data_IF_510211681606
#
_entry.id   IF_510211681606
#
_cell.length_a   1.000
_cell.length_b   1.000
_cell.length_c   1.000
_cell.angle_alpha   90.00
_cell.angle_beta   90.00
_cell.angle_gamma   90.00
#
_symmetry.space_group_name_H-M   'P 1'
#
loop_
_entity.id
_entity.type
_entity.pdbx_description
1 polymer ?
#
# COMPACT_ATOMS: atom_id res chain seq x y z
N UNK A 1 -19.99 -9.51 -5.77
CA UNK A 1 -18.64 -10.41 -4.83
C UNK A 1 -17.84 -9.48 -4.66
N UNK A 2 -16.62 -9.28 -3.51
CA UNK A 2 -15.70 -8.24 -3.94
C UNK A 2 -14.39 -8.73 -3.20
N UNK A 3 -13.13 -8.36 -3.34
CA UNK A 3 -12.00 -8.68 -2.90
C UNK A 3 -11.34 -7.35 -2.48
N UNK A 4 -10.79 -7.20 -0.69
CA UNK A 4 -10.40 -6.71 -0.17
C UNK A 4 -8.55 -6.68 -0.36
N UNK A 5 -7.47 -6.42 -0.46
CA UNK A 5 -6.24 -6.83 0.21
C UNK A 5 -5.83 -5.64 0.63
N UNK A 6 -4.81 -5.95 1.51
CA UNK A 6 -3.73 -5.03 2.37
C UNK A 6 -4.49 -5.57 3.77
N UNK A 7 -5.31 -6.26 4.38
CA UNK A 7 -5.38 -6.88 5.63
C UNK A 7 -4.57 -6.84 6.44
N UNK A 8 -2.93 -7.30 5.94
CA UNK A 8 -1.76 -7.67 6.43
C UNK A 8 -1.06 -6.58 6.49
N UNK A 9 -1.29 -5.70 5.85
CA UNK A 9 -0.61 -4.28 5.52
C UNK A 9 -0.42 -3.39 6.67
N UNK A 10 1.12 -3.05 6.78
CA UNK A 10 1.75 -2.30 8.06
C UNK A 10 1.26 -1.19 8.13
N UNK A 11 0.65 -0.84 9.41
CA UNK A 11 0.17 0.98 9.65
C UNK A 11 1.44 2.03 9.28
N UNK A 12 0.81 2.88 8.48
CA UNK A 12 1.43 4.30 8.41
C UNK A 12 2.85 3.37 7.35
N UNK A 13 2.66 2.69 6.59
CA UNK A 13 3.37 2.41 5.61
C UNK A 13 2.62 2.19 4.21
N UNK A 14 3.32 2.68 3.08
CA UNK A 14 2.43 2.72 2.03
C UNK A 14 3.35 1.66 0.84
N UNK A 15 2.12 0.40 0.76
CA UNK A 15 2.23 -0.21 -0.36
C UNK A 15 2.23 -0.78 -1.59
N UNK A 16 3.26 -0.41 -2.51
CA UNK A 16 3.33 -1.11 -3.62
C UNK A 16 3.28 0.42 -4.54
N UNK A 17 3.62 0.45 -5.72
CA UNK A 17 3.26 1.77 -6.68
C UNK A 17 2.81 2.65 -6.59
N UNK A 18 1.24 2.12 -6.84
CA UNK A 18 0.33 2.83 -6.73
C UNK A 18 -0.32 3.65 -5.26
N UNK A 19 0.78 3.51 -4.61
CA UNK A 19 0.63 3.92 -2.69
C UNK A 19 -0.69 3.97 -2.42
N UNK A 20 -0.76 2.46 -2.22
CA UNK A 20 -1.61 2.09 -1.21
C UNK A 20 -1.22 2.40 0.23
N UNK A 21 -2.17 3.28 1.42
CA UNK A 21 -1.90 3.32 2.38
C UNK A 21 -2.66 3.72 3.31
N UNK A 22 -3.04 3.78 4.76
CA UNK A 22 -4.63 3.96 5.55
C UNK A 22 -3.97 5.27 6.02
N UNK A 23 -4.44 6.37 5.60
CA UNK A 23 -4.25 7.94 6.56
C UNK A 23 -4.73 7.72 7.94
N UNK A 24 -4.42 8.92 8.96
CA UNK A 24 -4.17 8.91 10.24
C UNK A 24 -5.65 8.98 10.32
N UNK A 25 -6.69 8.48 10.95
CA UNK A 25 -7.76 8.17 11.06
C UNK A 25 -8.71 7.54 9.56
N UNK A 26 -8.39 7.33 8.74
CA UNK A 26 -9.23 6.90 7.64
C UNK A 26 -9.08 5.14 8.23
N UNK A 27 -10.21 4.40 7.65
CA UNK A 27 -10.97 3.02 7.65
C UNK A 27 -9.82 2.36 7.19
N UNK A 28 -9.53 1.10 7.80
CA UNK A 28 -8.13 0.43 7.31
C UNK A 28 -9.18 -0.66 6.68
N UNK A 29 -8.23 -1.79 6.06
CA UNK A 29 -9.19 -2.88 4.93
C UNK A 29 -10.23 -3.42 5.61
N UNK A 30 -10.01 -3.82 7.22
CA UNK A 30 -10.99 -4.38 7.95
C UNK A 30 -12.60 -4.21 8.00
N UNK A 31 -12.17 -3.00 8.19
CA UNK A 31 -13.47 -1.43 8.29
C UNK A 31 -14.00 -2.13 6.99
N UNK A 32 -13.22 -2.14 5.64
CA UNK A 32 -13.95 -1.91 4.58
C UNK A 32 -14.70 -2.90 4.36
N UNK A 33 -14.15 -4.09 4.79
CA UNK A 33 -14.66 -5.80 4.43
C UNK A 33 -15.93 -5.84 5.21
N UNK A 34 -15.90 -5.38 6.50
CA UNK A 34 -17.61 -5.03 7.12
C UNK A 34 -18.25 -4.41 6.51
N UNK A 35 -18.05 -3.55 6.14
CA UNK A 35 -18.72 -2.48 5.47
C UNK A 35 -19.45 -2.83 4.35
N UNK A 36 -18.84 -4.05 3.68
CA UNK A 36 -19.05 -4.47 2.58
C UNK A 36 -19.79 -5.66 2.67
N UNK A 37 -19.79 -6.59 3.91
CA UNK A 37 -20.68 -7.49 4.27
C UNK A 37 -22.02 -6.99 4.85
N UNK A 38 -21.70 -6.10 5.14
CA UNK A 38 -23.01 -5.14 5.99
C UNK A 38 -24.10 -4.79 5.09
N UNK A 39 -23.24 -4.48 3.89
CA UNK A 39 -24.07 -4.70 3.01
C UNK A 39 -25.01 -5.44 1.88
N UNK A 40 -24.58 -6.68 2.14
CA UNK A 40 -24.78 -7.87 1.79
C UNK A 40 -23.65 -8.47 0.24
N UNK A 41 -22.72 -7.54 0.43
CA UNK A 41 -21.61 -8.41 -0.52
C UNK A 41 -20.49 -9.46 -0.17
N UNK A 42 -20.43 -10.76 -0.71
CA UNK A 42 -19.65 -11.51 -0.56
C UNK A 42 -18.22 -11.15 -0.98
N UNK A 43 -17.32 -11.30 0.40
CA UNK A 43 -15.99 -11.26 0.00
C UNK A 43 -15.34 -12.71 -0.56
N UNK A 44 -14.06 -12.19 -1.05
CA UNK A 44 -13.18 -13.10 -1.25
C UNK A 44 -11.84 -12.76 -0.85
N UNK A 45 -10.77 -14.11 -0.68
CA UNK A 45 -10.27 -13.95 -0.07
C UNK A 45 -8.95 -14.01 -1.32
N UNK A 46 -9.02 -14.74 -2.26
CA UNK A 46 -8.33 -14.54 -3.38
C UNK A 46 -9.26 -14.68 -5.03
N UNK A 47 -8.88 -13.95 -5.92
CA UNK A 47 -9.42 -13.45 -7.59
C UNK A 47 -9.30 -15.05 -7.68
N UNK A 48 -8.92 -16.10 -7.67
CA UNK A 48 -9.37 -17.74 -8.32
C UNK A 48 -10.69 -17.99 -8.00
N UNK A 49 -11.12 -17.51 -6.62
CA UNK A 49 -12.49 -18.00 -5.85
C UNK A 49 -13.92 -17.41 -6.47
N UNK A 50 -13.57 -16.49 -7.43
CA UNK A 50 -14.89 -15.76 -7.72
C UNK A 50 -15.80 -16.25 -8.78
N UNK A 51 -15.04 -17.22 -9.44
CA UNK A 51 -15.91 -18.05 -10.25
C UNK A 51 -16.78 -18.47 -9.45
N UNK A 52 -16.12 -19.76 -8.29
CA UNK A 52 -17.01 -20.77 -7.69
C UNK A 52 -17.74 -19.82 -7.00
N UNK A 53 -17.51 -18.51 -6.11
CA UNK A 53 -18.41 -18.08 -5.65
C UNK A 53 -19.53 -17.44 -6.30
N UNK A 54 -19.40 -16.83 -7.44
CA UNK A 54 -20.56 -16.51 -8.54
C UNK A 54 -21.52 -17.06 -8.96
N UNK A 55 -20.95 -18.80 -9.31
CA UNK A 55 -21.97 -19.62 -9.22
C UNK A 55 -22.61 -20.25 -8.07
N UNK A 56 -22.11 -19.95 -7.09
CA UNK A 56 -23.53 -20.08 -5.06
C UNK A 56 -24.43 -18.83 -5.24
N UNK A 57 -23.95 -17.72 -5.68
CA UNK A 57 -24.82 -16.64 -5.77
C UNK A 57 -25.48 -16.45 -6.73
N UNK A 58 -25.28 -17.43 -7.69
CA UNK A 58 -26.41 -17.62 -8.94
C UNK A 58 -27.18 -18.72 -8.58
N UNK A 59 -26.42 -19.87 -8.46
CA UNK A 59 -27.37 -20.63 -7.72
C UNK A 59 -28.63 -20.44 -6.60
N UNK A 60 -28.32 -19.72 -5.71
CA UNK A 60 -29.03 -19.04 -4.66
C UNK A 60 -29.80 -18.11 -4.85
N UNK A 61 -29.96 -17.38 -5.97
CA UNK A 61 -31.34 -16.99 -6.93
C UNK A 61 -31.67 -17.55 -7.85
N UNK A 62 -31.73 -18.82 -7.71
CA UNK A 62 -32.71 -19.72 -8.82
C UNK A 62 -34.00 -19.93 -8.11
N UNK A 63 -33.78 -19.67 -6.60
CA UNK A 63 -34.87 -19.65 -5.95
C UNK A 63 -35.99 -19.16 -5.64
N UNK A 64 -35.30 -17.83 -6.46
CA UNK A 64 -36.58 -16.38 -6.02
C UNK A 64 -38.10 -16.87 -7.80
N UNK A 65 -38.21 -17.76 -7.23
CA UNK A 65 -39.58 -18.11 -8.37
C UNK A 65 -40.20 -16.35 -8.70
N UNK A 66 -39.44 -16.16 -10.06
CA UNK A 66 -40.88 -15.44 -10.91
C UNK A 66 -41.54 -16.36 -12.21
N UNK A 67 -42.84 -16.61 -12.11
CA UNK A 67 -43.35 -17.04 -13.37
C UNK A 67 -42.91 -16.09 -14.32
N UNK A 68 -41.98 -16.74 -15.74
CA UNK A 68 -42.06 -15.75 -16.60
C UNK A 68 -42.98 -17.31 -17.56
N UNK A 69 -43.82 -16.75 -17.47
CA UNK A 69 -44.90 -17.88 -18.97
C UNK A 69 -44.10 -18.10 -20.33
N UNK A 70 -43.95 -18.75 -21.08
CA UNK A 70 -43.08 -19.14 -22.30
C UNK A 70 -44.27 -17.98 -23.48
N UNK A 71 -43.76 -17.11 -23.66
CA UNK A 71 -44.12 -16.90 -25.21
C UNK A 71 -43.19 -16.52 -26.11
N UNK A 72 -42.89 -17.67 -27.01
CA UNK A 72 -41.88 -17.48 -27.75
C UNK A 72 -42.26 -16.82 -28.65
N UNK A 73 -41.29 -15.43 -29.23
CA UNK A 73 -41.28 -14.14 -29.76
C UNK A 73 -39.88 -14.14 -30.81
N UNK A 74 -39.59 -14.77 -32.32
CA UNK A 74 -38.42 -14.96 -32.27
C UNK A 74 -38.44 -13.92 -33.18
N UNK A 75 -37.70 -12.61 -32.22
CA UNK A 75 -37.35 -11.19 -32.95
C UNK A 75 -35.71 -10.89 -32.84
N UNK A 76 -35.56 -10.91 -34.16
CA UNK A 76 -34.16 -11.00 -34.35
C UNK A 76 -33.26 -10.35 -33.80
N UNK A 77 -32.01 -10.61 -33.49
CA UNK A 77 -30.82 -10.16 -32.89
C UNK A 77 -29.83 -9.62 -33.56
N UNK A 78 -29.89 -8.34 -33.89
CA UNK A 78 -29.36 -7.16 -35.01
C UNK A 78 -27.84 -7.53 -34.14
N UNK A 79 -26.73 -8.07 -35.18
CA UNK A 79 -25.25 -7.95 -34.54
C UNK A 79 -25.26 -6.38 -34.97
N UNK A 80 -25.07 -5.75 -33.64
CA UNK A 80 -23.82 -4.37 -34.26
C UNK A 80 -22.74 -4.45 -34.26
N UNK A 81 -22.09 -4.01 -35.52
CA UNK A 81 -21.00 -3.62 -35.91
C UNK A 81 -19.84 -2.77 -35.12
N UNK A 82 -19.00 -3.33 -34.48
CA UNK A 82 -17.85 -2.27 -34.10
C UNK A 82 -17.06 -2.14 -34.98
N UNK A 83 -17.02 -1.20 -35.86
CA UNK A 83 -15.92 -0.75 -36.30
C UNK A 83 -15.37 0.56 -35.76
N UNK A 84 -14.48 0.32 -35.02
CA UNK A 84 -13.53 1.42 -34.45
C UNK A 84 -12.25 1.06 -34.83
N UNK A 85 -11.52 2.36 -36.07
CA UNK A 85 -10.09 2.45 -36.22
C UNK A 85 -9.46 2.26 -35.34
N UNK A 86 -8.45 1.55 -35.09
CA UNK A 86 -7.42 1.13 -34.18
C UNK A 86 -6.16 2.11 -34.44
N UNK A 87 -6.13 2.88 -33.93
CA UNK A 87 -4.82 4.15 -33.98
C UNK A 87 -3.62 2.72 -33.57
N UNK A 88 -2.87 2.97 -34.73
CA UNK A 88 -1.36 2.66 -34.71
C UNK A 88 -0.75 3.35 -33.80
N UNK A 89 -0.42 2.44 -32.20
CA UNK A 89 0.51 3.28 -31.44
C UNK A 89 1.60 3.66 -32.03
N UNK A 90 2.22 4.93 -32.56
CA UNK A 90 3.47 5.27 -32.67
C UNK A 90 4.21 4.76 -31.33
N UNK A 91 5.53 4.00 -31.74
CA UNK A 91 6.42 3.43 -30.65
C UNK A 91 7.07 4.86 -30.59
N UNK A 92 6.87 5.27 -28.97
CA UNK A 92 7.33 6.27 -27.93
C UNK A 92 8.18 5.55 -27.67
N UNK A 93 9.58 5.69 -27.62
CA UNK A 93 10.62 4.69 -26.66
C UNK A 93 10.32 5.44 -25.31
N UNK A 94 9.68 4.84 -24.42
CA UNK A 94 9.05 4.77 -23.06
C UNK A 94 10.37 4.85 -22.43
N UNK A 95 10.68 6.14 -21.95
CA UNK A 95 11.77 6.52 -20.65
C UNK A 95 11.50 5.45 -19.73
N UNK A 96 12.31 4.62 -19.51
CA UNK A 96 11.99 3.71 -17.77
C UNK A 96 12.04 4.72 -17.04
N UNK A 97 10.91 5.00 -16.45
CA UNK A 97 10.41 5.23 -14.84
C UNK A 97 11.17 4.52 -14.25
N UNK A 98 11.92 4.44 -13.51
CA UNK A 98 12.30 4.27 -11.85
C UNK A 98 11.37 4.65 -11.23
N UNK A 99 10.53 3.87 -10.56
CA UNK A 99 9.26 4.67 -10.04
C UNK A 99 9.67 3.96 -8.45
N UNK A 100 10.51 5.41 -7.77
CA UNK A 100 10.54 5.60 -6.30
C UNK A 100 9.16 5.75 -5.47
N UNK A 101 9.86 6.09 -3.82
CA UNK A 101 8.72 6.42 -2.95
C UNK A 101 8.39 7.65 -2.83
N UNK A 102 7.23 8.32 -1.89
CA UNK A 102 7.10 9.09 -1.47
C UNK A 102 8.26 10.13 -0.83
N UNK A 103 8.86 11.18 -0.33
CA UNK A 103 9.48 11.54 0.24
C UNK A 103 9.15 11.58 1.72
N UNK A 104 9.74 10.66 2.83
CA UNK A 104 9.94 10.73 4.25
C UNK A 104 10.53 11.58 4.60
N UNK A 105 10.45 12.97 5.44
CA UNK A 105 12.26 13.25 6.06
C UNK A 105 12.00 13.10 7.62
N UNK A 106 13.04 12.95 7.94
CA UNK A 106 13.49 12.66 9.11
C UNK A 106 12.76 13.91 10.14
N UNK A 107 12.70 13.55 11.48
CA UNK A 107 11.91 14.32 12.39
C UNK A 107 12.74 15.56 12.81
N UNK A 108 13.65 15.40 12.82
CA UNK A 108 14.88 16.60 13.20
C UNK A 108 14.94 17.65 11.68
N UNK A 109 14.36 17.44 10.21
CA UNK A 109 14.12 17.84 9.32
C UNK A 109 12.73 18.56 9.75
N UNK A 110 11.98 17.97 9.97
CA UNK A 110 10.39 18.23 9.19
C UNK A 110 10.26 19.22 11.10
N UNK A 111 11.22 19.19 12.03
CA UNK A 111 11.08 20.21 13.55
C UNK A 111 11.97 21.46 13.30
N UNK A 112 12.58 21.18 12.56
CA UNK A 112 13.40 22.45 11.83
C UNK A 112 12.50 23.30 10.69
N UNK A 113 11.74 22.65 9.99
CA UNK A 113 10.78 23.19 8.80
C UNK A 113 10.07 24.43 9.91
N UNK A 114 9.12 23.50 10.75
CA UNK A 114 8.33 24.43 11.84
C UNK A 114 8.91 25.15 12.51
N UNK A 115 10.07 25.20 13.01
CA UNK A 115 11.07 26.00 13.85
C UNK A 115 11.17 27.37 12.63
N UNK A 116 11.40 26.82 11.75
CA UNK A 116 11.93 28.54 10.47
C UNK A 116 10.49 29.18 10.51
N UNK A 117 9.22 28.75 10.93
CA UNK A 117 7.90 29.36 10.70
C UNK A 117 7.64 30.08 12.21
N UNK A 118 8.39 29.48 12.90
CA UNK A 118 8.34 30.39 14.30
C UNK A 118 7.83 29.14 15.20
N UNK A 119 7.41 28.07 14.85
CA UNK A 119 6.63 27.45 15.95
C UNK A 119 7.30 26.82 17.02
N UNK A 120 6.41 27.04 18.36
CA UNK A 120 7.43 26.68 19.56
C UNK A 120 7.69 24.65 19.64
N UNK A 121 8.67 24.26 20.14
CA UNK A 121 9.14 22.77 19.99
C UNK A 121 9.40 22.62 21.14
N UNK A 122 9.14 20.72 21.38
CA UNK A 122 9.50 20.45 22.88
C UNK A 122 9.93 19.25 23.07
N UNK A 123 11.21 18.75 23.62
CA UNK A 123 11.88 18.05 23.72
C UNK A 123 11.31 17.38 24.43
N UNK A 124 10.61 17.45 25.45
CA UNK A 124 9.69 16.58 27.02
C UNK A 124 8.81 16.22 26.50
N UNK A 125 8.52 14.90 26.46
CA UNK A 125 6.73 14.47 25.97
C UNK A 125 6.45 14.30 28.09
N UNK A 126 5.66 15.37 28.75
CA UNK A 126 5.29 15.38 29.90
C UNK A 126 3.86 14.30 30.02
N UNK A 127 4.18 13.08 30.22
CA UNK A 127 3.80 12.19 30.70
C UNK A 127 2.36 12.63 30.86
N UNK A 128 1.88 13.65 31.79
CA UNK A 128 0.68 14.15 31.88
C UNK A 128 -0.03 15.02 31.10
N UNK A 129 0.27 15.84 30.22
CA UNK A 129 -0.39 16.31 29.09
C UNK A 129 -1.20 15.20 27.99
N UNK A 130 -2.36 15.46 27.62
CA UNK A 130 -2.74 15.29 26.96
C UNK A 130 -2.65 15.00 25.40
N UNK A 131 -1.82 14.81 24.95
CA UNK A 131 -1.11 14.81 23.68
C UNK A 131 -2.26 14.43 22.04
N UNK A 132 -2.52 15.23 21.34
CA UNK A 132 -3.37 15.38 20.30
C UNK A 132 -2.61 14.90 19.37
N UNK A 133 -2.79 15.00 18.13
CA UNK A 133 -2.19 14.93 16.84
C UNK A 133 -2.94 15.98 15.77
N UNK A 134 -2.45 16.54 14.77
CA UNK A 134 -2.90 17.34 14.02
C UNK A 134 -2.29 16.82 12.58
N UNK A 135 -3.21 16.19 12.21
CA UNK A 135 -2.71 16.13 10.37
C UNK A 135 -3.74 16.60 9.41
N UNK A 136 -2.64 17.17 8.40
CA UNK A 136 -2.44 17.57 7.30
C UNK A 136 -2.61 16.67 6.18
N UNK A 137 -3.98 16.26 5.33
CA UNK A 137 -3.49 14.80 4.15
C UNK A 137 -5.22 15.38 3.02
N UNK A 138 -5.10 14.54 2.64
CA UNK A 138 -5.79 14.51 1.43
C UNK A 138 -7.05 13.79 2.04
N UNK A 139 -8.46 14.25 1.65
CA UNK A 139 -9.63 13.64 2.31
C UNK A 139 -10.19 12.79 1.10
N UNK A 140 -9.98 11.44 0.33
CA UNK A 140 -10.00 10.97 -0.81
C UNK A 140 -11.64 10.66 -0.85
N UNK A 141 -12.40 10.62 0.25
CA UNK A 141 -13.49 10.34 -0.30
C UNK A 141 -14.36 11.98 -0.70
N UNK A 142 -14.00 12.96 -0.09
CA UNK A 142 -14.45 14.60 -0.87
C UNK A 142 -13.30 14.84 -1.29
N UNK A 143 -12.39 14.24 -2.15
CA UNK A 143 -11.66 14.83 -3.42
C UNK A 143 -10.44 15.95 -3.06
N UNK A 144 -10.56 16.36 -1.29
CA UNK A 144 -10.10 17.70 -1.05
C UNK A 144 -8.89 17.56 -0.15
N UNK A 145 -7.93 18.54 0.47
CA UNK A 145 -7.29 18.24 1.41
C UNK A 145 -7.94 18.67 3.13
N UNK A 146 -7.70 17.94 3.44
CA UNK A 146 -8.52 18.08 5.34
C UNK A 146 -7.34 18.30 6.18
N UNK A 147 -8.17 19.13 7.19
CA UNK A 147 -7.25 18.65 8.71
C UNK A 147 -8.19 17.53 9.49
N UNK A 148 -7.02 16.83 10.10
CA UNK A 148 -7.66 15.53 11.14
C UNK A 148 -7.00 15.62 12.24
N UNK A 149 -8.17 15.90 13.29
CA UNK A 149 -7.62 15.98 14.73
C UNK A 149 -7.67 14.72 15.36
N UNK A 150 -6.98 14.30 16.02
CA UNK A 150 -7.00 13.19 16.79
C UNK A 150 -6.26 12.95 18.26
N UNK A 151 -6.92 11.95 19.01
CA UNK A 151 -5.87 12.11 20.62
C UNK A 151 -4.38 10.86 20.15
N UNK A 152 -4.89 9.52 19.24
CA UNK A 152 -4.20 9.01 18.78
C UNK A 152 -3.51 8.84 17.13
N UNK A 153 -2.45 7.95 17.60
CA UNK A 153 -1.75 7.87 15.50
C UNK A 153 -1.76 6.30 15.16
N UNK A 154 -3.17 6.10 14.96
CA UNK A 154 -3.81 4.56 14.06
C UNK A 154 -4.26 3.78 15.34
N UNK A 155 -5.14 2.93 14.33
CA UNK A 155 -6.11 1.46 14.95
C UNK A 155 -7.13 2.02 15.34
N UNK A 156 -8.31 1.56 15.88
CA UNK A 156 -9.72 1.92 15.92
C UNK A 156 -10.03 2.53 16.88
N UNK A 157 -8.47 2.98 18.06
CA UNK A 157 -9.33 3.84 18.65
C UNK A 157 -8.85 5.29 17.95
N UNK A 158 -7.90 5.62 17.41
CA UNK A 158 -7.55 6.72 16.50
C UNK A 158 -8.85 7.12 15.46
N UNK A 159 -9.46 6.21 14.65
CA UNK A 159 -10.73 6.00 13.89
C UNK A 159 -12.03 6.60 14.63
N UNK A 160 -12.06 5.98 15.65
CA UNK A 160 -13.47 6.43 16.41
C UNK A 160 -13.24 7.83 17.07
N UNK A 161 -12.32 8.45 17.17
CA UNK A 161 -11.52 10.07 17.87
C UNK A 161 -11.60 10.55 16.83
N UNK A 162 -11.12 10.55 15.71
CA UNK A 162 -10.62 11.58 14.38
C UNK A 162 -12.08 12.41 14.12
N UNK A 163 -11.39 13.29 13.95
CA UNK A 163 -12.61 14.70 13.62
C UNK A 163 -11.91 15.26 12.15
N UNK A 164 -12.62 15.48 11.19
CA UNK A 164 -12.21 15.38 9.86
C UNK A 164 -12.67 17.43 9.54
N UNK A 165 -11.81 18.06 9.30
CA UNK A 165 -11.91 19.54 8.62
C UNK A 165 -12.16 19.79 7.33
N UNK A 166 -12.78 19.64 6.24
CA UNK A 166 -12.45 20.15 5.06
C UNK A 166 -11.93 21.32 4.77
N UNK A 167 -10.26 21.14 4.42
CA UNK A 167 -9.98 22.24 3.85
C UNK A 167 -10.62 23.01 2.50
N UNK A 168 -10.59 24.64 2.24
CA UNK A 168 -10.98 24.85 1.15
C UNK A 168 -9.40 25.18 -0.06
N UNK A 169 -9.36 25.43 -1.17
CA UNK A 169 -8.43 25.41 -2.42
C UNK A 169 -8.37 26.76 -1.55
N UNK A 170 -8.96 27.73 -1.10
CA UNK A 170 -8.13 29.20 -0.68
C UNK A 170 -7.11 29.03 0.12
N UNK A 171 -6.68 27.71 0.76
CA UNK A 171 -5.20 27.46 1.70
C UNK A 171 -4.80 28.02 2.65
N UNK A 172 -6.11 28.46 3.29
CA UNK A 172 -6.32 29.20 4.82
C UNK A 172 -7.18 28.21 5.77
N UNK A 173 -7.37 28.68 7.05
CA UNK A 173 -8.33 28.28 8.11
C UNK A 173 -9.10 29.38 7.81
N UNK A 174 -10.45 29.20 8.03
CA UNK A 174 -11.41 30.01 8.06
C UNK A 174 -11.84 30.27 9.78
N UNK A 175 -12.14 31.54 10.32
CA UNK A 175 -12.55 31.21 11.55
C UNK A 175 -13.12 30.72 12.18
N UNK A 176 -14.50 29.98 11.33
CA UNK A 176 -15.49 29.02 11.91
C UNK A 176 -14.85 27.27 11.91
N UNK A 177 -13.59 27.36 11.30
CA UNK A 177 -13.09 25.55 11.51
C UNK A 177 -12.10 25.89 12.57
N UNK A 178 -11.46 26.90 12.32
CA UNK A 178 -10.46 27.37 13.69
C UNK A 178 -11.60 27.10 14.88
N UNK A 179 -12.45 27.94 15.06
CA UNK A 179 -13.67 27.92 16.05
C UNK A 179 -13.73 26.37 16.42
N UNK A 180 -14.17 25.23 15.44
CA UNK A 180 -14.87 24.36 15.71
C UNK A 180 -13.56 23.21 15.85
N UNK A 181 -12.22 23.28 15.59
CA UNK A 181 -11.53 22.98 15.67
C UNK A 181 -10.52 23.01 17.48
N UNK A 182 -10.57 24.27 17.68
CA UNK A 182 -10.47 24.74 19.29
C UNK A 182 -11.14 24.17 20.19
N UNK A 183 -12.69 24.24 20.06
CA UNK A 183 -13.36 23.63 20.70
C UNK A 183 -13.79 22.11 20.59
N UNK A 184 -13.34 21.20 20.10
CA UNK A 184 -12.79 19.99 19.89
C UNK A 184 -11.94 19.61 20.83
N UNK A 185 -10.55 20.15 20.82
CA UNK A 185 -9.18 19.98 21.63
C UNK A 185 -9.64 20.69 22.69
N UNK A 186 -10.70 21.16 23.03
CA UNK A 186 -10.72 21.96 24.59
C UNK A 186 -9.67 22.75 24.90
N UNK A 187 -9.46 23.40 23.74
CA UNK A 187 -8.18 24.57 23.64
C UNK A 187 -8.86 25.87 24.85
N UNK A 188 -8.06 26.45 25.50
CA UNK A 188 -7.92 27.60 26.41
C UNK A 188 -7.70 28.71 25.53
N UNK A 189 -7.77 29.68 25.92
CA UNK A 189 -7.79 30.92 24.96
C UNK A 189 -6.02 31.25 25.01
N UNK A 190 -5.69 30.74 26.06
CA UNK A 190 -3.88 30.89 25.86
C UNK A 190 -3.19 30.08 24.78
N UNK A 191 -4.32 28.88 24.36
CA UNK A 191 -3.86 28.17 23.34
C UNK A 191 -4.27 28.47 22.16
N UNK A 192 -4.86 29.45 21.76
CA UNK A 192 -5.53 29.80 20.49
C UNK A 192 -4.07 30.22 19.54
N UNK A 193 -3.61 31.49 20.05
CA UNK A 193 -2.39 31.77 19.33
C UNK A 193 -1.19 31.12 19.12
N UNK A 194 -0.66 30.04 19.75
CA UNK A 194 0.24 28.50 19.25
C UNK A 194 -0.64 27.47 18.52
N UNK A 195 -1.91 27.22 19.10
CA UNK A 195 -2.78 26.51 17.46
C UNK A 195 -2.80 27.22 16.02
N UNK A 196 -3.60 28.42 16.15
CA UNK A 196 -3.45 29.60 14.98
C UNK A 196 -2.14 28.89 14.15
N UNK A 197 -0.97 29.09 15.07
CA UNK A 197 0.84 28.82 14.53
C UNK A 197 0.91 27.75 13.52
N UNK A 198 0.83 26.87 14.69
CA UNK A 198 0.81 25.38 14.40
C UNK A 198 0.04 25.42 13.00
N UNK A 199 -1.17 25.20 13.01
CA UNK A 199 -2.24 24.90 11.98
C UNK A 199 -1.98 25.38 10.62
N UNK A 200 -1.59 27.13 11.23
CA UNK A 200 -0.45 27.78 9.50
C UNK A 200 -0.07 27.33 8.89
N UNK A 201 1.42 27.56 9.73
CA UNK A 201 2.19 26.50 9.39
C UNK A 201 2.61 25.28 8.57
N UNK A 202 1.54 24.48 9.09
CA UNK A 202 1.82 23.14 8.60
C UNK A 202 0.55 23.21 7.11
N UNK A 203 -0.95 23.83 7.45
CA UNK A 203 -1.35 23.89 5.97
C UNK A 203 -0.53 24.64 5.07
N UNK A 204 0.30 25.45 5.40
CA UNK A 204 1.57 26.18 4.13
C UNK A 204 2.60 25.61 3.88
N UNK A 205 2.71 24.48 4.44
CA UNK A 205 3.79 23.98 4.11
C UNK A 205 2.91 22.52 3.50
N UNK A 206 2.05 22.28 3.79
CA UNK A 206 1.13 21.16 2.58
C UNK A 206 1.10 21.63 1.44
N UNK A 207 0.71 23.08 1.30
CA UNK A 207 0.40 23.60 -0.24
C UNK A 207 1.85 23.87 -1.18
N UNK A 208 2.60 24.59 -0.01
CA UNK A 208 3.51 25.10 -1.00
C UNK A 208 5.08 24.06 -0.99
N UNK A 209 4.73 22.78 -0.60
CA UNK A 209 5.78 21.57 -0.88
C UNK A 209 5.18 20.57 -1.32
N UNK A 210 3.78 20.59 -1.93
CA UNK A 210 3.24 19.55 -2.50
C UNK A 210 3.15 18.52 -1.29
N UNK A 211 3.04 18.40 -0.14
CA UNK A 211 2.83 17.57 0.68
C UNK A 211 2.07 16.37 0.67
N UNK A 212 1.91 15.16 1.05
CA UNK A 212 0.28 14.26 1.16
C UNK A 212 0.14 13.90 2.45
N UNK A 213 1.21 13.89 3.54
CA UNK A 213 0.51 13.60 4.58
C UNK A 213 1.31 14.63 5.50
N UNK A 214 1.44 15.73 6.89
CA UNK A 214 2.11 16.08 7.35
C UNK A 214 1.16 16.24 8.74
N UNK A 215 1.76 15.26 9.51
CA UNK A 215 1.26 14.66 10.90
C UNK A 215 2.29 15.65 12.31
N UNK A 216 1.60 15.97 13.00
CA UNK A 216 2.05 17.04 14.17
C UNK A 216 1.84 16.40 15.53
N UNK A 217 2.79 15.88 16.58
CA UNK A 217 2.49 15.70 17.77
C UNK A 217 2.43 16.80 18.82
N UNK A 218 1.01 17.16 19.13
CA UNK A 218 1.23 18.58 20.01
C UNK A 218 0.91 18.23 21.56
N UNK A 219 1.57 18.70 22.56
CA UNK A 219 1.47 18.43 23.48
C UNK A 219 1.10 20.38 24.61
N UNK A 220 0.65 20.29 25.49
CA UNK A 220 -0.03 21.47 26.10
C UNK A 220 1.05 21.36 27.28
N UNK A 221 1.57 22.90 27.68
CA UNK A 221 2.37 23.09 28.72
C UNK A 221 1.64 23.35 29.87
N UNK A 222 2.87 23.57 30.87
CA UNK A 222 1.89 24.29 32.62
C UNK A 222 1.10 25.49 32.36
N UNK A 223 1.40 26.05 30.93
CA UNK A 223 1.00 28.00 31.17
C UNK A 223 -0.27 27.69 30.03
N UNK A 224 -0.57 26.58 29.46
CA UNK A 224 -2.07 26.28 28.75
C UNK A 224 -1.25 26.47 27.80
N UNK A 225 -0.17 27.01 26.75
CA UNK A 225 0.46 27.07 25.60
C UNK A 225 0.71 25.67 24.74
N UNK A 226 0.77 25.46 23.52
CA UNK A 226 0.81 24.33 22.84
C UNK A 226 2.13 24.33 22.02
N UNK A 227 2.50 23.52 22.07
CA UNK A 227 4.15 22.84 21.51
C UNK A 227 4.08 21.46 20.92
N UNK A 228 4.66 21.76 19.76
CA UNK A 228 5.61 20.98 18.83
C UNK A 228 6.51 19.80 19.12
N UNK A 229 5.93 18.39 20.20
CA UNK A 229 6.66 17.71 20.41
C UNK A 229 7.36 16.62 19.56
N UNK A 230 6.72 16.60 18.48
CA UNK A 230 7.39 15.11 16.89
C UNK A 230 6.65 15.48 15.68
N UNK A 231 7.39 15.72 14.50
CA UNK A 231 6.63 15.94 13.29
C UNK A 231 7.09 14.96 12.78
N UNK A 232 6.12 14.02 11.43
CA UNK A 232 6.30 13.39 10.98
C UNK A 232 5.79 13.56 9.47
N UNK A 233 6.59 14.31 8.24
CA UNK A 233 6.40 14.80 7.37
C UNK A 233 6.61 13.75 6.01
N UNK A 234 5.69 13.66 5.09
CA UNK A 234 5.58 12.93 3.83
C UNK A 234 5.05 14.11 2.78
N UNK A 235 6.12 14.16 1.83
CA UNK A 235 5.78 14.58 0.33
C UNK A 235 5.45 13.91 -1.03
N UNK A 236 4.80 14.56 -2.37
CA UNK A 236 4.80 13.68 -3.27
C UNK A 236 6.10 13.95 -3.90
N UNK A 237 6.92 12.60 -4.28
CA UNK A 237 7.80 12.20 -4.99
C UNK A 237 6.85 12.53 -6.86
N UNK A 238 5.95 12.13 -7.26
CA UNK A 238 5.87 12.86 -8.44
C UNK A 238 6.35 13.83 -8.69
N UNK A 239 5.78 14.72 -7.82
CA UNK A 239 6.06 16.57 -8.01
C UNK A 239 7.67 16.68 -8.26
N UNK A 240 8.79 15.74 -7.79
CA UNK A 240 9.63 15.75 -8.27
C UNK A 240 10.05 15.05 -9.49
N UNK A 241 9.76 14.12 -9.40
CA UNK A 241 9.74 13.12 -10.94
C UNK A 241 9.47 13.36 -12.33
N UNK A 242 8.45 13.90 -11.89
CA UNK A 242 7.62 14.76 -13.17
C UNK A 242 8.00 15.97 -13.82
N UNK A 243 8.27 16.72 -12.71
CA UNK A 243 7.84 18.20 -13.10
C UNK A 243 9.19 18.85 -12.18
N UNK A 244 10.54 17.97 -11.66
CA UNK A 244 11.71 18.55 -11.13
C UNK A 244 11.50 19.89 -10.01
N UNK A 245 10.50 19.58 -9.39
CA UNK A 245 9.57 20.78 -8.89
C UNK A 245 10.06 20.08 -7.04
N UNK A 246 10.58 20.81 -6.01
CA UNK A 246 10.94 20.68 -4.93
C UNK A 246 12.39 19.81 -4.66
N UNK A 247 13.31 19.79 -5.46
CA UNK A 247 14.77 19.09 -5.02
C UNK A 247 14.93 19.31 -4.09
N UNK A 248 15.01 20.45 -3.25
CA UNK A 248 15.25 20.97 -1.35
C UNK A 248 14.80 20.06 -0.64
N UNK A 249 13.11 19.61 -1.07
CA UNK A 249 12.56 18.11 -0.33
C UNK A 249 13.40 16.99 -0.54
N UNK A 250 13.82 16.53 -1.96
CA UNK A 250 14.39 15.34 -2.29
C UNK A 250 15.66 15.13 -1.61
N UNK A 251 16.58 16.26 -1.43
CA UNK A 251 17.84 16.35 -1.04
C UNK A 251 17.68 16.05 0.73
N UNK A 252 16.78 16.45 1.25
CA UNK A 252 16.52 15.67 2.85
C UNK A 252 16.09 14.64 3.12
N UNK A 253 15.66 14.17 2.02
CA UNK A 253 15.94 12.71 2.52
C UNK A 253 17.17 11.41 3.17
N UNK A 254 17.02 11.00 4.48
CA UNK A 254 18.19 10.56 4.77
C UNK A 254 17.43 8.97 4.72
N UNK A 255 18.46 7.65 3.92
CA UNK A 255 18.34 6.93 4.02
C UNK A 255 19.16 6.13 5.00
N UNK A 256 20.12 6.63 5.66
CA UNK A 256 20.84 6.10 6.77
C UNK A 256 19.10 5.36 8.30
N UNK A 257 18.62 6.12 8.31
CA UNK A 257 17.60 5.84 8.99
C UNK A 257 16.10 5.03 8.41
N UNK A 258 16.44 4.47 6.91
CA UNK A 258 15.50 3.73 6.47
C UNK A 258 15.86 2.22 6.30
N UNK A 259 15.39 1.22 6.33
CA UNK A 259 15.48 -0.16 6.57
C UNK A 259 16.39 -0.55 5.09
N UNK A 260 17.47 -0.75 5.14
CA UNK A 260 18.83 -1.20 3.68
C UNK A 260 18.20 -1.45 2.71
N UNK A 261 17.51 -2.81 3.30
CA UNK A 261 17.24 -3.90 2.25
C UNK A 261 15.82 -3.40 1.46
N UNK A 262 15.34 -1.97 1.64
CA UNK A 262 14.38 -1.63 1.25
C UNK A 262 14.75 -0.32 0.60
N UNK A 263 16.09 0.26 0.60
CA UNK A 263 16.78 1.31 -0.32
C UNK A 263 17.58 0.99 -1.21
N UNK A 264 17.65 -0.78 -0.96
CA UNK A 264 18.50 -1.37 -2.13
C UNK A 264 17.78 -1.88 -3.61
N UNK A 265 16.46 -2.43 -2.49
CA UNK A 265 15.22 -3.09 -3.63
C UNK A 265 14.64 -1.78 -4.74
N UNK A 266 14.94 -0.17 -3.64
CA UNK A 266 14.46 0.78 -4.55
C UNK A 266 15.31 1.24 -5.65
N UNK A 267 16.38 0.89 -5.75
CA UNK A 267 17.59 1.27 -7.09
C UNK A 267 16.60 0.73 -7.97
N UNK A 268 16.16 -0.25 -8.03
CA UNK A 268 15.80 -1.70 -9.22
C UNK A 268 14.16 -1.64 -9.59
N UNK A 269 13.86 -0.58 -8.76
CA UNK A 269 12.55 -0.06 -8.69
C UNK A 269 11.29 -0.79 -8.24
N UNK A 270 12.23 -2.16 -7.49
CA UNK A 270 11.03 -2.86 -6.76
C UNK A 270 10.68 -2.78 -4.94
N UNK A 271 9.30 -2.55 -4.82
CA UNK A 271 9.00 -2.45 -3.90
C UNK A 271 8.83 -3.82 -2.59
N UNK A 272 10.29 -3.05 -1.83
CA UNK A 272 10.50 -4.07 -0.77
C UNK A 272 9.90 -3.79 0.60
N UNK A 273 9.04 -4.36 1.26
CA UNK A 273 8.44 -4.19 2.43
C UNK A 273 9.48 -4.94 3.63
N UNK A 274 10.01 -4.85 4.70
CA UNK A 274 10.12 -5.55 5.14
C UNK A 274 9.11 -5.86 6.29
N UNK A 275 8.42 -7.19 6.58
CA UNK A 275 7.36 -7.26 7.30
C UNK A 275 8.00 -7.32 8.98
N UNK A 276 7.09 -7.45 9.98
CA UNK A 276 7.96 -7.40 11.05
C UNK A 276 7.32 -8.41 11.92
N UNK A 277 7.54 -9.36 12.86
CA UNK A 277 7.38 -10.51 13.43
C UNK A 277 8.07 -11.39 13.32
N UNK A 278 7.86 -12.70 13.29
CA UNK A 278 8.42 -13.99 13.45
C UNK A 278 8.38 -14.69 11.75
N UNK A 279 8.20 -13.78 10.70
CA UNK A 279 7.60 -14.74 9.31
C UNK A 279 8.85 -15.19 9.11
N UNK A 280 8.48 -16.41 7.86
CA UNK A 280 9.58 -16.85 7.39
C UNK A 280 9.32 -17.57 6.30
N UNK A 281 8.19 -16.85 5.14
CA UNK A 281 7.55 -17.56 3.81
C UNK A 281 7.97 -15.68 3.06
N UNK A 282 9.33 -16.35 2.33
CA UNK A 282 9.62 -14.94 1.13
C UNK A 282 8.35 -14.70 0.30
N UNK A 283 8.22 -13.94 -0.15
CA UNK A 283 7.36 -13.43 -1.12
C UNK A 283 8.30 -12.78 -2.24
N UNK A 284 7.87 -12.94 -3.41
CA UNK A 284 8.02 -12.36 -4.77
C UNK A 284 6.87 -12.21 -5.81
N UNK A 285 6.21 -11.20 -6.11
CA UNK A 285 4.61 -11.35 -6.53
C UNK A 285 5.38 -9.98 -7.57
N UNK A 286 4.80 -9.93 -8.76
CA UNK A 286 4.29 -8.69 -9.57
C UNK A 286 2.71 -8.62 -9.45
N UNK A 287 2.69 -6.94 -9.20
CA UNK A 287 1.80 -6.33 -9.11
C UNK A 287 0.90 -5.79 -7.38
N UNK A 288 1.44 -4.65 -7.17
CA UNK A 288 1.03 -4.37 -5.65
C UNK A 288 -0.65 -4.93 -5.32
N UNK A 289 -0.98 -4.95 -6.01
CA UNK A 289 -2.74 -5.71 -5.66
C UNK A 289 -2.30 -6.87 -4.90
N UNK A 290 -1.85 -7.48 -6.00
CA UNK A 290 -1.72 -9.21 -6.12
C UNK A 290 -0.27 -9.83 -4.78
N UNK A 291 0.49 -8.76 -4.85
CA UNK A 291 1.24 -8.77 -3.69
C UNK A 291 0.41 -8.72 -2.21
N UNK A 292 -0.38 -7.59 -2.30
CA UNK A 292 -0.72 -7.65 -1.00
C UNK A 292 -2.07 -8.88 -0.41
N UNK A 293 -2.76 -9.10 -1.75
CA UNK A 293 -3.43 -10.43 -1.76
C UNK A 293 -2.92 -12.01 -1.26
N UNK A 294 -1.03 -11.74 -1.50
CA UNK A 294 -0.89 -13.11 -1.62
C UNK A 294 -0.41 -12.87 -0.08
N UNK A 295 0.22 -12.13 0.25
CA UNK A 295 0.36 -12.14 2.19
C UNK A 295 -0.79 -12.13 2.95
N UNK A 296 -2.14 -11.51 2.73
CA UNK A 296 -3.06 -11.48 3.21
C UNK A 296 -3.64 -13.23 3.15
N UNK A 297 -3.55 -13.26 2.01
CA UNK A 297 -4.34 -15.01 1.72
C UNK A 297 -3.12 -16.23 2.25
N UNK A 298 -2.38 -16.15 2.15
CA UNK A 298 -1.14 -16.98 2.84
C UNK A 298 -1.54 -16.63 4.80
N UNK A 299 -1.58 -15.82 5.01
CA UNK A 299 -2.64 -15.38 6.82
C UNK A 299 -2.98 -16.30 6.69
N UNK A 300 -4.10 -16.30 5.81
CA UNK A 300 -6.01 -16.86 6.03
C UNK A 300 -5.60 -18.39 6.23
N UNK A 301 -4.39 -18.75 5.63
CA UNK A 301 -4.27 -20.55 5.63
C UNK A 301 -3.32 -20.75 6.34
N UNK A 302 -2.84 -19.51 7.29
CA UNK A 302 -1.88 -19.74 8.93
C UNK A 302 -0.24 -19.70 8.24
N UNK A 303 -0.11 -19.15 7.32
CA UNK A 303 1.37 -18.37 7.06
C UNK A 303 1.40 -17.43 7.86
N UNK A 304 3.00 -17.14 7.52
CA UNK A 304 3.38 -15.94 7.67
C UNK A 304 4.73 -15.35 6.98
N UNK A 305 4.36 -14.21 5.90
CA UNK A 305 5.31 -13.46 5.60
C UNK A 305 6.47 -12.72 5.99
N UNK A 306 7.56 -13.02 5.66
CA UNK A 306 8.52 -12.22 6.13
C UNK A 306 8.63 -10.94 5.59
N UNK A 307 8.12 -10.22 4.19
CA UNK A 307 8.10 -9.49 3.25
C UNK A 307 6.76 -9.39 3.03
N UNK A 308 6.55 -8.21 2.21
CA UNK A 308 5.68 -7.58 1.04
C UNK A 308 6.71 -7.47 0.06
N UNK A 309 6.89 -7.94 -1.62
CA UNK A 309 7.79 -7.63 -2.43
C UNK A 309 6.76 -7.09 -3.43
N UNK A 310 6.63 -6.29 -4.62
CA UNK A 310 6.23 -5.54 -5.76
C UNK A 310 7.43 -5.75 -6.76
N UNK A 311 7.60 -6.36 -7.69
CA UNK A 311 8.71 -6.50 -9.35
C UNK A 311 8.62 -5.00 -9.48
N UNK A 312 6.84 -4.76 -9.79
CA UNK A 312 6.92 -3.21 -10.37
C UNK A 312 6.11 -3.56 -11.90
N UNK A 313 5.58 -4.15 -12.08
CA UNK A 313 4.77 -4.53 -13.16
C UNK A 313 5.82 -5.39 -14.46
N UNK A 314 6.35 -5.52 -14.61
CA UNK A 314 7.79 -6.13 -15.49
C UNK A 314 8.48 -7.07 -14.13
N UNK A 315 8.65 -8.44 -14.90
CA UNK A 315 9.08 -9.40 -13.82
C UNK A 315 10.73 -9.79 -14.40
N UNK A 316 11.65 -8.95 -15.34
CA UNK A 316 12.33 -9.57 -15.98
C UNK A 316 13.83 -9.73 -15.17
N UNK A 317 14.33 -10.63 -15.90
CA UNK A 317 15.53 -11.45 -15.34
C UNK A 317 16.43 -11.20 -14.00
N UNK A 318 16.50 -9.59 -14.23
CA UNK A 318 17.47 -9.15 -13.55
C UNK A 318 16.58 -8.38 -12.37
N UNK A 319 15.25 -8.47 -12.05
CA UNK A 319 14.51 -7.65 -11.36
C UNK A 319 13.94 -8.81 -9.91
N UNK A 320 13.93 -9.81 -11.07
CA UNK A 320 13.57 -11.43 -10.21
C UNK A 320 15.05 -11.45 -9.51
N UNK A 321 16.13 -11.94 -9.85
CA UNK A 321 17.69 -12.31 -9.27
C UNK A 321 18.01 -11.01 -7.96
N UNK A 322 17.73 -9.78 -8.44
CA UNK A 322 17.62 -8.50 -7.06
C UNK A 322 16.56 -8.87 -6.12
N UNK A 323 15.44 -9.37 -6.55
CA UNK A 323 14.79 -9.67 -5.77
C UNK A 323 14.80 -11.12 -4.67
N UNK A 324 15.38 -12.04 -5.30
CA UNK A 324 15.78 -12.75 -4.61
C UNK A 324 17.31 -12.53 -3.70
N UNK A 325 18.07 -11.81 -4.13
CA UNK A 325 19.10 -11.25 -3.49
C UNK A 325 18.47 -10.53 -2.06
N UNK A 326 17.66 -9.73 -2.40
CA UNK A 326 17.19 -9.15 -1.18
C UNK A 326 16.66 -9.53 -0.33
N UNK A 327 15.16 -10.59 -0.94
CA UNK A 327 14.65 -11.88 -0.08
C UNK A 327 15.23 -12.64 1.16
N UNK A 328 16.79 -12.79 0.49
CA UNK A 328 18.04 -14.11 1.32
C UNK A 328 18.67 -13.07 2.33
N UNK A 329 18.69 -11.75 2.22
CA UNK A 329 19.19 -11.15 3.70
C UNK A 329 18.02 -11.44 4.88
N UNK A 330 17.10 -11.86 4.77
CA UNK A 330 16.95 -12.06 5.98
C UNK A 330 16.92 -13.35 6.22
N UNK A 331 17.26 -13.69 7.48
CA UNK A 331 17.86 -15.21 7.72
C UNK A 331 16.82 -15.52 8.24
N UNK A 332 15.30 -15.03 8.51
CA UNK A 332 13.94 -15.52 8.92
C UNK A 332 13.61 -16.42 7.94
N UNK A 333 14.13 -16.05 6.86
CA UNK A 333 13.23 -16.63 5.46
C UNK A 333 13.54 -18.19 5.01
N UNK A 334 12.40 -19.26 5.42
CA UNK A 334 13.19 -20.73 5.19
C UNK A 334 12.62 -21.09 3.91
N UNK A 335 11.73 -20.65 3.18
CA UNK A 335 11.11 -20.56 1.91
C UNK A 335 10.66 -19.41 1.08
N UNK A 336 10.49 -19.12 -0.26
CA UNK A 336 10.25 -18.52 -0.91
C UNK A 336 9.12 -19.01 -1.62
N UNK A 337 7.59 -18.03 -2.16
CA UNK A 337 6.99 -18.13 -2.80
C UNK A 337 7.03 -16.90 -3.81
N UNK A 338 6.82 -17.30 -4.98
CA UNK A 338 6.81 -16.22 -6.29
C UNK A 338 5.40 -16.98 -6.87
N UNK A 339 5.02 -15.60 -7.05
CA UNK A 339 3.32 -15.39 -7.66
C UNK A 339 3.54 -14.56 -8.52
N UNK A 340 3.45 -14.99 -10.10
CA UNK A 340 3.33 -14.10 -11.23
C UNK A 340 2.85 -14.77 -12.45
N UNK A 341 2.25 -13.56 -12.36
CA UNK A 341 1.12 -13.27 -13.68
C UNK A 341 1.96 -13.03 -14.77
N UNK A 342 1.89 -13.41 -15.82
CA UNK A 342 2.63 -13.14 -17.11
C UNK A 342 1.84 -11.97 -17.97
N UNK A 343 1.56 -11.05 -17.78
CA UNK A 343 0.70 -10.25 -18.72
C UNK A 343 1.56 -10.14 -20.15
N UNK A 344 2.52 -9.05 -19.66
CA UNK A 344 3.51 -8.77 -20.65
C UNK A 344 4.62 -9.74 -21.22
N UNK A 345 4.99 -10.47 -20.22
CA UNK A 345 6.11 -11.53 -20.49
C UNK A 345 5.92 -12.44 -19.93
N UNK A 346 5.98 -13.10 -20.76
CA UNK A 346 6.39 -14.92 -21.16
C UNK A 346 6.49 -15.71 -19.79
N UNK A 347 5.39 -16.57 -19.53
CA UNK A 347 5.82 -17.57 -18.40
C UNK A 347 7.45 -18.95 -18.54
N UNK A 348 7.50 -18.88 -19.49
CA UNK A 348 8.41 -19.64 -19.83
C UNK A 348 9.47 -18.51 -19.47
N UNK A 349 9.78 -17.58 -20.50
CA UNK A 349 11.08 -16.50 -19.87
C UNK A 349 11.46 -16.31 -18.56
N UNK A 350 10.37 -15.83 -17.59
CA UNK A 350 10.28 -15.97 -15.92
C UNK A 350 10.64 -17.13 -15.86
N UNK A 351 9.99 -18.25 -16.02
CA UNK A 351 10.27 -20.13 -15.38
C UNK A 351 12.34 -19.68 -15.51
N UNK A 352 12.54 -19.17 -16.65
CA UNK A 352 13.95 -19.29 -17.02
C UNK A 352 14.99 -18.48 -15.96
N UNK A 353 14.03 -16.88 -15.76
CA UNK A 353 14.93 -16.10 -15.25
C UNK A 353 15.01 -16.32 -13.50
N UNK A 354 14.12 -17.04 -13.04
CA UNK A 354 13.96 -17.57 -11.76
C UNK A 354 15.13 -18.77 -11.58
N UNK A 355 15.13 -19.91 -12.63
CA UNK A 355 15.94 -20.89 -12.82
C UNK A 355 17.61 -20.03 -12.63
N UNK A 356 17.79 -19.11 -13.14
CA UNK A 356 18.84 -18.55 -13.67
C UNK A 356 19.70 -18.14 -12.09
N UNK A 357 18.45 -16.84 -11.53
CA UNK A 357 18.83 -16.55 -10.64
C UNK A 357 18.60 -17.65 -8.77
N UNK A 358 18.23 -18.69 -9.18
CA UNK A 358 18.31 -19.81 -8.15
C UNK A 358 19.91 -20.63 -8.50
N UNK A 359 20.24 -20.83 -9.71
CA UNK A 359 21.94 -20.72 -9.79
C UNK A 359 23.23 -20.03 -9.39
N UNK A 360 22.65 -18.91 -10.06
CA UNK A 360 23.65 -18.00 -9.96
C UNK A 360 23.56 -17.47 -8.02
N UNK A 361 22.46 -17.24 -7.50
CA UNK A 361 22.73 -16.54 -6.42
C UNK A 361 23.01 -18.26 -5.34
N UNK A 362 22.79 -19.20 -5.69
CA UNK A 362 23.56 -20.45 -5.03
C UNK A 362 21.90 -20.89 -3.84
N UNK A 363 21.10 -20.34 -4.28
CA UNK A 363 19.38 -20.56 -3.52
C UNK A 363 19.51 -21.90 -2.66
N UNK A 364 19.48 -21.90 -1.79
CA UNK A 364 19.53 -23.37 -0.77
C UNK A 364 17.70 -23.88 0.05
N UNK A 365 17.11 -22.79 0.37
CA UNK A 365 15.70 -22.55 0.50
C UNK A 365 14.71 -23.22 -0.49
N UNK A 366 13.93 -24.17 -0.55
CA UNK A 366 12.98 -24.03 -1.16
C UNK A 366 12.10 -23.13 -1.97
N UNK A 367 11.68 -23.01 -2.88
CA UNK A 367 10.86 -22.25 -3.64
C UNK A 367 9.91 -22.72 -4.33
N UNK A 368 8.71 -22.19 -4.13
CA UNK A 368 7.15 -22.30 -4.48
C UNK A 368 6.98 -21.63 -5.70
N UNK A 369 6.42 -21.96 -6.84
CA UNK A 369 6.53 -20.92 -7.82
C UNK A 369 4.69 -21.17 -8.54
N UNK A 370 4.26 -20.14 -8.46
CA UNK A 370 3.00 -20.19 -9.54
C UNK A 370 3.14 -19.51 -10.21
N UNK A 371 2.87 -19.79 -11.95
CA UNK A 371 3.09 -18.68 -12.85
C UNK A 371 1.64 -19.02 -13.54
N UNK A 372 0.83 -17.83 -14.12
CA UNK A 372 -0.59 -17.80 -14.94
C UNK A 372 0.20 -17.00 -15.98
N UNK A 373 -0.53 -17.16 -17.05
CA UNK A 373 -0.44 -16.60 -18.37
C UNK A 373 -0.11 -17.46 -19.59
N UNK A 374 0.36 -16.57 -20.50
CA UNK A 374 0.71 -17.06 -21.77
C UNK A 374 1.99 -17.95 -21.30
N UNK A 375 2.31 -19.08 -22.28
CA UNK A 375 3.77 -20.29 -22.16
C UNK A 375 3.01 -20.84 -20.53
N UNK A 376 2.49 -20.78 -19.99
CA UNK A 376 2.08 -20.77 -18.39
C UNK A 376 2.84 -22.29 -18.38
N UNK A 377 2.08 -23.39 -19.34
CA UNK A 377 2.15 -24.67 -19.02
C UNK A 377 3.89 -25.48 -19.21
N UNK A 378 4.79 -24.46 -20.43
CA UNK A 378 6.21 -24.35 -20.63
C UNK A 378 6.87 -23.64 -19.96
N UNK A 379 6.49 -22.78 -18.83
CA UNK A 379 7.24 -22.33 -17.63
C UNK A 379 7.16 -23.28 -16.61
N UNK A 380 6.06 -23.84 -16.24
CA UNK A 380 6.12 -25.17 -15.52
C UNK A 380 7.02 -26.19 -15.19
N UNK A 381 6.54 -26.58 -16.59
CA UNK A 381 7.49 -27.92 -17.18
C UNK A 381 8.79 -27.30 -16.86
N UNK A 382 9.35 -26.22 -17.58
CA UNK A 382 10.73 -26.34 -17.26
C UNK A 382 11.41 -26.22 -15.74
N UNK A 383 10.25 -25.55 -14.88
CA UNK A 383 10.41 -25.64 -13.50
C UNK A 383 10.94 -26.97 -13.00
N UNK A 384 9.54 -27.91 -13.12
CA UNK A 384 9.46 -29.02 -13.15
C UNK A 384 10.83 -30.20 -13.50
N UNK A 385 11.41 -29.94 -14.74
CA UNK A 385 12.52 -30.55 -15.42
C UNK A 385 13.60 -30.01 -14.85
N UNK A 386 13.45 -29.04 -14.12
CA UNK A 386 15.22 -28.32 -13.92
C UNK A 386 16.10 -29.03 -13.34
N UNK A 387 15.69 -29.82 -11.99
CA UNK A 387 16.61 -30.37 -11.28
C UNK A 387 16.67 -29.82 -9.33
N UNK A 388 16.04 -28.79 -9.80
CA UNK A 388 16.62 -27.25 -8.59
C UNK A 388 15.03 -27.81 -7.31
N UNK A 389 15.27 -27.66 -6.38
CA UNK A 389 14.24 -27.48 -5.27
C UNK A 389 12.87 -26.01 -5.66
N UNK A 390 12.42 -26.10 -7.23
CA UNK A 390 11.93 -25.85 -7.63
C UNK A 390 10.39 -26.31 -7.83
N UNK A 391 9.11 -26.06 -6.74
CA UNK A 391 7.97 -26.79 -6.75
C UNK A 391 7.30 -25.97 -7.95
N UNK A 392 6.56 -26.22 -9.00
CA UNK A 392 5.40 -25.23 -10.00
C UNK A 392 4.11 -25.82 -9.93
N UNK A 393 3.22 -24.98 -9.40
CA UNK A 393 1.47 -25.03 -9.25
C UNK A 393 1.20 -24.06 -9.75
N UNK A 394 -0.24 -24.81 -10.53
CA UNK A 394 -1.53 -23.40 -11.44
C UNK A 394 -2.34 -23.09 -10.32
N UNK A 395 -2.70 -23.42 -9.54
CA UNK A 395 -3.86 -23.53 -8.31
C UNK A 395 -3.16 -22.45 -7.57
N UNK A 396 -3.65 -21.11 -6.76
CA UNK A 396 -3.24 -21.02 -5.57
C UNK A 396 -2.96 -21.21 -3.98
N UNK A 397 -4.75 -21.97 -3.99
CA UNK A 397 -4.29 -22.56 -2.39
C UNK A 397 -3.43 -24.13 -2.85
N UNK A 398 -3.18 -24.61 -3.07
CA UNK A 398 -2.66 -25.37 -3.53
C UNK A 398 -0.73 -24.72 -3.29
N UNK A 399 -0.08 -24.25 -4.37
CA UNK A 399 1.00 -23.52 -3.88
C UNK A 399 1.14 -22.84 -2.52
N UNK A 400 0.17 -22.10 -2.51
CA UNK A 400 0.30 -21.19 -1.19
C UNK A 400 0.16 -22.64 0.56
N UNK A 401 -0.46 -23.88 0.24
CA UNK A 401 -0.70 -24.57 1.13
C UNK A 401 0.92 -25.21 0.95
N UNK A 402 1.41 -25.51 -0.16
CA UNK A 402 2.85 -26.19 -0.12
C UNK A 402 4.19 -25.14 0.71
N UNK A 403 3.72 -23.89 0.52
CA UNK A 403 4.73 -22.58 0.35
C UNK A 403 4.99 -23.09 2.59
N UNK A 404 3.23 -23.27 2.67
CA UNK A 404 3.31 -22.82 4.16
C UNK A 404 3.90 -24.33 5.04
N UNK A 405 3.80 -25.48 4.38
CA UNK A 405 4.11 -26.76 4.58
C UNK A 405 6.02 -26.64 4.79
N UNK A 406 6.15 -26.30 3.67
CA UNK A 406 7.56 -26.11 3.54
C UNK A 406 8.59 -25.14 4.64
N UNK A 407 7.57 -23.76 4.37
CA UNK A 407 8.30 -22.85 5.82
C UNK A 407 8.40 -23.56 7.04
N UNK A 408 7.18 -24.82 7.76
CA UNK A 408 7.28 -25.45 8.87
C UNK A 408 8.02 -26.62 9.20
N UNK A 409 8.82 -26.89 7.96
CA UNK A 409 10.07 -27.67 7.97
C UNK A 409 11.25 -27.21 8.59
N UNK A 410 12.11 -28.01 8.85
CA UNK A 410 12.81 -27.27 9.73
C UNK A 410 14.54 -27.15 9.28
#
# INVERSE_FOLDING_TARGET
MALIAGIQAPQGRIMGHAGAFVGAGEKNARSKVRALEDAGVVITNHPSKFGEGMKRLLAGNTNRTSSWSSASNPAAQKRQIHTLLRPNPQSNTVSQSSQWRNVHIAENQSNRMLKEMGVTLTESEDPRSRDYFLTVTMDRTNYAPCIITSFSIGGESAQNNAKTYPLGLEKHINGSMFSSIATDLNCQKESFESLTKILSSIVEIFFNKEAFSLTTRVSRNNRGELSVARSSFTFDDAAFRSGKRHGDIQGMRDTKDEVPEEVEAEKDGIVYIKLKGEGNIGTLVNGAGLAMNTVDAIADLGGQCANFLDTGGKATSETVKSSFHIILKDPRVKTIFVNIFGGLTLCDMIANGIMLAYKDLGITVPVVVRLRGTNEEIGQKMIAESGLSLHAFDDFDEAAMKVIELARQK
#
